data_IF_433021481028
#
_entry.id   IF_433021481028
#
_cell.length_a   1.000
_cell.length_b   1.000
_cell.length_c   1.000
_cell.angle_alpha   90.00
_cell.angle_beta   90.00
_cell.angle_gamma   90.00
#
_symmetry.space_group_name_H-M   'P 1'
#
loop_
_entity.id
_entity.type
_entity.pdbx_description
1 polymer ?
#
# COMPACT_ATOMS: atom_id res chain seq x y z
N UNK A 1 -57.26 0.29 11.31
CA UNK A 1 -57.74 0.68 9.99
C UNK A 1 -56.57 1.98 10.13
N UNK A 2 -56.59 2.66 8.91
CA UNK A 2 -56.22 4.33 8.95
C UNK A 2 -54.58 4.77 8.04
N UNK A 3 -54.51 4.38 6.81
CA UNK A 3 -53.27 4.46 6.13
C UNK A 3 -52.11 5.56 6.37
N UNK A 4 -51.09 6.00 7.00
CA UNK A 4 -50.19 7.20 7.29
C UNK A 4 -49.95 7.89 5.02
N UNK A 5 -50.57 8.82 4.85
CA UNK A 5 -50.31 9.31 3.89
C UNK A 5 -48.69 8.85 3.27
N UNK A 6 -47.93 8.43 2.40
CA UNK A 6 -46.62 8.91 2.00
C UNK A 6 -46.74 10.33 1.41
N UNK A 7 -45.74 10.83 1.91
CA UNK A 7 -45.40 12.51 0.90
C UNK A 7 -44.23 12.30 0.30
N UNK A 8 -44.92 12.28 -1.29
CA UNK A 8 -43.98 12.53 -2.50
C UNK A 8 -43.04 13.31 -2.24
N UNK A 9 -41.70 13.58 -2.77
CA UNK A 9 -40.63 14.62 -3.02
C UNK A 9 -40.86 14.62 -4.37
N UNK A 10 -40.98 15.93 -5.11
CA UNK A 10 -40.82 15.99 -6.25
C UNK A 10 -39.44 16.11 -6.96
N UNK A 11 -39.02 15.60 -8.14
CA UNK A 11 -37.89 15.31 -8.87
C UNK A 11 -37.83 16.71 -9.27
N UNK A 12 -36.34 16.97 -9.42
CA UNK A 12 -36.07 18.45 -10.19
C UNK A 12 -35.17 17.97 -11.46
N UNK A 13 -35.58 17.51 -12.63
CA UNK A 13 -35.17 17.58 -14.08
C UNK A 13 -34.06 18.64 -14.31
N UNK A 14 -33.07 18.70 -14.67
CA UNK A 14 -32.69 19.53 -15.55
C UNK A 14 -31.67 20.91 -15.23
N UNK A 15 -30.80 21.26 -15.68
CA UNK A 15 -30.35 21.67 -16.66
C UNK A 15 -28.40 21.72 -16.82
N UNK A 16 -28.41 20.94 -18.19
CA UNK A 16 -27.20 20.96 -18.88
C UNK A 16 -27.06 22.78 -19.01
N UNK A 17 -25.71 23.23 -18.80
CA UNK A 17 -25.36 24.66 -19.16
C UNK A 17 -23.83 24.27 -19.44
N UNK A 18 -23.60 24.22 -20.99
CA UNK A 18 -22.67 24.47 -21.53
C UNK A 18 -22.55 26.03 -21.26
N UNK A 19 -20.61 25.67 -21.07
CA UNK A 19 -20.22 27.08 -20.83
C UNK A 19 -19.09 26.66 -22.24
N UNK A 20 -19.10 28.30 -22.70
CA UNK A 20 -18.45 28.36 -23.97
C UNK A 20 -16.95 28.37 -23.60
N UNK A 21 -16.28 28.34 -24.88
CA UNK A 21 -14.51 27.68 -24.76
C UNK A 21 -14.42 29.69 -24.85
N UNK A 22 -13.65 29.83 -24.21
CA UNK A 22 -13.27 31.63 -24.92
C UNK A 22 -11.13 31.36 -25.24
N UNK A 23 -11.05 31.42 -26.82
CA UNK A 23 -9.84 31.61 -27.02
C UNK A 23 -9.17 32.62 -26.93
N UNK A 24 -8.22 32.64 -25.69
CA UNK A 24 -7.37 33.77 -25.58
C UNK A 24 -6.44 33.68 -26.55
N UNK A 25 -5.65 34.17 -27.71
CA UNK A 25 -4.91 34.90 -28.84
C UNK A 25 -4.20 35.94 -28.16
N UNK A 26 -3.13 35.43 -27.36
CA UNK A 26 -1.60 35.87 -27.33
C UNK A 26 -0.67 35.95 -28.51
N UNK A 27 -0.41 36.69 -28.74
CA UNK A 27 1.02 36.87 -29.80
C UNK A 27 1.87 37.74 -29.37
N UNK A 28 3.10 37.79 -28.89
CA UNK A 28 4.06 38.96 -28.66
C UNK A 28 5.22 37.67 -28.75
N UNK A 29 5.91 38.52 -30.08
CA UNK A 29 7.75 38.33 -30.17
C UNK A 29 8.38 38.37 -28.96
N UNK A 30 9.74 37.21 -29.87
CA UNK A 30 10.56 36.46 -29.45
C UNK A 30 11.29 37.22 -29.07
N UNK A 31 12.48 36.43 -28.33
CA UNK A 31 13.93 36.63 -27.73
C UNK A 31 14.27 35.78 -28.07
N UNK A 32 15.56 35.85 -29.39
CA UNK A 32 16.85 34.98 -29.77
C UNK A 32 17.45 34.75 -28.49
N UNK A 33 17.94 33.83 -28.14
CA UNK A 33 18.97 33.83 -27.34
C UNK A 33 19.94 32.95 -27.61
N UNK A 34 21.06 33.22 -27.71
CA UNK A 34 22.39 32.48 -28.07
C UNK A 34 22.93 31.44 -27.37
N UNK A 35 22.79 30.19 -28.32
CA UNK A 35 23.22 28.64 -28.01
C UNK A 35 24.96 29.09 -27.97
N UNK A 36 24.96 28.83 -26.37
CA UNK A 36 26.47 28.23 -26.05
C UNK A 36 26.42 27.68 -24.79
N UNK A 37 25.98 26.77 -24.50
CA UNK A 37 26.65 25.71 -23.32
C UNK A 37 26.77 24.23 -23.87
N UNK A 38 27.93 23.42 -23.44
CA UNK A 38 27.31 21.78 -23.36
C UNK A 38 26.95 21.12 -23.05
N UNK A 39 26.03 20.47 -23.73
CA UNK A 39 25.29 19.63 -23.37
C UNK A 39 25.82 18.70 -22.37
N UNK A 40 26.30 18.33 -21.19
CA UNK A 40 26.79 17.43 -20.46
C UNK A 40 25.49 16.77 -19.89
N UNK A 41 24.94 16.02 -20.92
CA UNK A 41 23.85 14.61 -21.01
C UNK A 41 24.27 13.83 -19.42
N UNK A 42 24.24 13.82 -18.45
CA UNK A 42 24.06 13.03 -17.18
C UNK A 42 22.86 12.06 -17.61
N UNK A 43 22.81 10.90 -18.33
CA UNK A 43 21.84 10.02 -18.57
C UNK A 43 21.90 9.33 -17.58
N UNK A 44 21.54 9.95 -16.78
CA UNK A 44 21.43 8.58 -15.05
C UNK A 44 20.34 7.61 -15.87
N UNK A 45 20.88 6.75 -16.06
CA UNK A 45 20.14 4.87 -16.25
C UNK A 45 19.60 4.87 -14.68
N UNK A 46 18.41 4.76 -14.27
CA UNK A 46 17.96 3.79 -13.24
C UNK A 46 18.56 2.76 -13.68
N UNK A 47 19.55 2.47 -12.26
CA UNK A 47 19.81 1.10 -12.60
C UNK A 47 18.96 -0.14 -11.80
N UNK A 48 18.18 -0.47 -13.06
CA UNK A 48 17.54 -1.83 -12.69
C UNK A 48 18.19 -3.13 -11.90
N UNK A 49 18.30 -2.88 -10.63
CA UNK A 49 18.89 -3.33 -9.80
C UNK A 49 18.24 -4.87 -10.03
N UNK A 50 19.28 -5.90 -10.83
CA UNK A 50 18.75 -7.20 -11.56
C UNK A 50 18.29 -7.90 -10.30
N UNK A 51 16.82 -8.12 -10.50
CA UNK A 51 16.04 -9.01 -9.43
C UNK A 51 17.29 -10.03 -9.66
N UNK A 52 17.37 -10.30 -8.05
CA UNK A 52 18.30 -12.13 -7.91
C UNK A 52 17.46 -13.37 -9.47
N UNK A 53 18.72 -13.65 -9.56
CA UNK A 53 18.30 -14.71 -11.21
C UNK A 53 17.71 -15.84 -10.34
N UNK A 54 16.18 -15.85 -11.12
CA UNK A 54 15.39 -17.19 -9.91
C UNK A 54 15.98 -18.43 -10.41
N UNK A 55 16.43 -18.74 -9.27
CA UNK A 55 17.11 -20.08 -9.12
C UNK A 55 16.43 -20.78 -8.35
N UNK A 56 14.98 -21.46 -9.57
CA UNK A 56 14.10 -22.61 -8.31
C UNK A 56 13.16 -22.71 -9.04
N UNK A 57 12.65 -23.95 -9.02
CA UNK A 57 11.01 -24.85 -9.56
C UNK A 57 10.03 -24.11 -10.00
N UNK A 58 9.73 -22.47 -9.37
CA UNK A 58 8.95 -21.64 -9.26
C UNK A 58 8.35 -20.92 -11.30
N UNK A 59 7.21 -20.93 -10.96
CA UNK A 59 6.48 -20.47 -12.13
C UNK A 59 7.12 -18.63 -12.03
N UNK A 60 6.96 -17.70 -13.24
CA UNK A 60 6.87 -16.46 -13.44
C UNK A 60 6.35 -15.82 -12.34
N UNK A 61 6.90 -14.88 -11.90
CA UNK A 61 5.88 -14.13 -11.14
C UNK A 61 4.39 -13.93 -11.39
N UNK A 62 4.49 -13.13 -12.83
CA UNK A 62 2.84 -12.81 -13.23
C UNK A 62 1.70 -14.41 -12.89
N UNK A 63 2.68 -15.87 -13.50
CA UNK A 63 1.77 -17.40 -13.04
C UNK A 63 1.53 -17.21 -11.60
N UNK A 64 2.71 -16.79 -10.90
CA UNK A 64 2.76 -16.83 -8.99
C UNK A 64 0.80 -15.76 -8.71
N UNK A 65 1.12 -14.17 -9.33
CA UNK A 65 0.13 -13.58 -9.06
C UNK A 65 -0.98 -13.87 -9.33
N UNK A 66 -0.99 -14.47 -11.04
CA UNK A 66 -2.77 -15.01 -11.02
C UNK A 66 -3.02 -16.05 -10.36
N UNK A 67 -2.78 -16.91 -10.18
CA UNK A 67 -2.80 -18.05 -8.57
C UNK A 67 -3.70 -17.39 -7.62
N UNK A 68 -2.53 -16.47 -7.25
CA UNK A 68 -3.09 -15.50 -6.01
C UNK A 68 -4.40 -15.05 -6.15
N UNK A 69 -4.45 -14.68 -7.06
CA UNK A 69 -5.32 -13.91 -8.00
C UNK A 69 -6.73 -14.89 -7.86
N UNK A 70 -6.88 -15.74 -8.36
CA UNK A 70 -7.34 -17.37 -8.37
C UNK A 70 -8.40 -17.38 -7.11
N UNK A 71 -7.49 -17.43 -6.13
CA UNK A 71 -7.77 -17.93 -5.02
C UNK A 71 -8.19 -16.58 -3.60
N UNK A 72 -8.47 -15.61 -4.17
CA UNK A 72 -8.69 -14.24 -3.51
C UNK A 72 -9.45 -14.63 -2.40
N UNK A 73 -10.82 -15.03 -2.96
CA UNK A 73 -12.04 -15.43 -2.44
C UNK A 73 -12.46 -16.37 -1.81
N UNK A 74 -11.50 -17.80 -1.99
CA UNK A 74 -11.77 -18.91 -1.41
C UNK A 74 -10.70 -19.16 -0.18
N UNK A 75 -9.58 -18.06 -0.28
CA UNK A 75 -8.61 -17.67 0.71
C UNK A 75 -9.27 -16.85 2.03
N UNK A 76 -9.88 -15.81 1.69
CA UNK A 76 -10.65 -14.56 2.23
C UNK A 76 -9.28 -13.41 2.18
N UNK A 77 -8.64 -13.33 1.22
CA UNK A 77 -6.76 -12.79 1.36
C UNK A 77 -7.03 -11.18 1.48
N UNK A 78 -8.11 -10.75 1.27
CA UNK A 78 -8.16 -9.11 1.44
C UNK A 78 -9.74 -8.80 2.39
N UNK A 79 -9.61 -9.53 2.78
CA UNK A 79 -11.31 -9.37 3.90
C UNK A 79 -11.75 -8.54 3.35
N UNK A 80 -12.42 -9.06 2.14
CA UNK A 80 -13.86 -8.28 1.14
C UNK A 80 -13.52 -6.85 0.63
N UNK A 81 -12.04 -6.19 0.75
CA UNK A 81 -11.90 -5.07 0.62
C UNK A 81 -11.20 -4.99 -1.29
N UNK A 82 -11.05 -6.61 -1.66
CA UNK A 82 -10.17 -6.35 -3.13
C UNK A 82 -10.39 -5.25 -4.33
N UNK A 83 -9.26 -4.63 -4.87
CA UNK A 83 -9.58 -3.70 -5.79
C UNK A 83 -8.82 -4.56 -6.93
N UNK A 84 -9.19 -4.86 -7.91
CA UNK A 84 -8.33 -5.52 -9.15
C UNK A 84 -7.21 -4.22 -9.67
N UNK A 85 -8.24 -3.32 -9.95
CA UNK A 85 -7.12 -2.36 -11.15
C UNK A 85 -5.64 -2.24 -10.21
N UNK A 86 -5.95 -1.79 -8.96
CA UNK A 86 -4.48 -1.39 -7.87
C UNK A 86 -3.44 -2.99 -7.77
N UNK A 87 -4.46 -4.11 -8.07
CA UNK A 87 -3.77 -5.67 -7.50
C UNK A 87 -2.59 -5.49 -8.23
N UNK A 88 -3.23 -5.19 -9.79
CA UNK A 88 -2.71 -5.67 -11.01
C UNK A 88 -1.28 -4.99 -11.44
N UNK A 89 -1.39 -3.76 -10.55
CA UNK A 89 -0.16 -2.44 -11.01
C UNK A 89 1.08 -2.97 -10.59
N UNK A 90 0.37 -2.85 -8.79
CA UNK A 90 1.50 -2.87 -7.51
C UNK A 90 1.80 -4.23 -6.63
N UNK A 91 0.93 -5.27 -6.93
CA UNK A 91 1.33 -6.46 -6.19
C UNK A 91 2.50 -6.75 -6.45
N UNK A 92 3.22 -7.17 -5.51
CA UNK A 92 5.20 -7.86 -5.65
C UNK A 92 4.69 -9.08 -5.47
N UNK A 93 5.82 -9.84 -6.02
CA UNK A 93 6.49 -11.35 -5.28
C UNK A 93 8.03 -11.32 -5.63
N UNK A 94 8.18 -11.84 -4.53
CA UNK A 94 9.81 -11.93 -3.84
C UNK A 94 10.29 -13.35 -4.11
N UNK A 95 10.76 -14.00 -4.98
CA UNK A 95 11.30 -15.53 -4.75
C UNK A 95 12.16 -15.61 -3.70
N UNK A 96 12.09 -16.52 -2.86
CA UNK A 96 12.82 -16.78 -1.85
C UNK A 96 13.09 -17.90 -1.98
N UNK A 97 13.78 -19.05 -2.48
CA UNK A 97 14.65 -20.40 -2.52
C UNK A 97 13.28 -21.27 -3.34
N UNK A 98 12.71 -22.29 -3.07
CA UNK A 98 11.98 -22.96 -3.36
C UNK A 98 10.10 -22.30 -2.99
N UNK A 99 10.09 -21.07 -2.50
CA UNK A 99 8.66 -20.64 -2.43
C UNK A 99 8.94 -19.16 -2.52
N UNK A 100 7.62 -18.27 -2.67
CA UNK A 100 7.54 -17.20 -2.81
C UNK A 100 6.64 -16.47 -1.90
N UNK A 101 7.39 -15.27 -1.63
CA UNK A 101 6.46 -14.54 -0.70
C UNK A 101 5.94 -13.40 -1.50
N UNK A 102 4.35 -13.15 -1.37
CA UNK A 102 3.50 -12.54 -2.33
C UNK A 102 2.78 -11.07 -1.51
N UNK A 103 3.20 -9.83 -1.70
CA UNK A 103 2.53 -8.77 -0.98
C UNK A 103 1.78 -8.62 -2.13
N UNK A 104 0.38 -8.82 -1.53
CA UNK A 104 -1.17 -8.59 -2.56
C UNK A 104 -1.53 -7.03 -2.03
N UNK A 105 -1.65 -6.62 -3.41
CA UNK A 105 -1.80 -5.19 -3.25
C UNK A 105 -3.14 -5.41 -3.26
N UNK A 106 -4.09 -5.22 -1.76
CA UNK A 106 -5.77 -5.09 -1.69
C UNK A 106 -6.36 -4.16 -2.24
N UNK A 107 -6.13 -3.25 -1.98
CA UNK A 107 -7.20 -1.81 -1.94
C UNK A 107 -6.40 -0.60 -2.05
N UNK A 108 -6.99 0.20 -2.66
CA UNK A 108 -6.16 1.59 -2.02
C UNK A 108 -6.76 2.74 -1.10
N UNK A 109 -6.79 3.60 -0.37
CA UNK A 109 -7.69 4.32 0.42
C UNK A 109 -6.68 5.99 0.37
N UNK A 110 -7.43 7.28 0.63
CA UNK A 110 -7.11 8.15 0.63
C UNK A 110 -5.42 8.62 1.13
N UNK A 111 -4.65 7.86 1.53
CA UNK A 111 -3.46 8.38 2.11
C UNK A 111 -2.21 6.71 2.37
N UNK A 112 -2.97 5.88 2.12
CA UNK A 112 -2.54 4.70 2.23
C UNK A 112 -2.74 3.56 1.73
N UNK A 113 -2.17 2.20 1.38
CA UNK A 113 -2.39 1.47 0.89
C UNK A 113 -2.82 0.09 1.63
N UNK A 114 -3.70 -1.36 0.96
CA UNK A 114 -4.02 -2.33 2.22
C UNK A 114 -3.22 -3.30 1.44
N UNK A 115 -2.95 -4.03 2.05
CA UNK A 115 -1.95 -5.03 2.11
C UNK A 115 -2.50 -6.24 2.80
N UNK A 116 -2.27 -7.83 1.98
CA UNK A 116 -2.10 -8.99 2.35
C UNK A 116 -1.09 -10.16 1.99
N UNK A 117 -0.50 -10.88 2.77
CA UNK A 117 0.41 -11.42 2.58
C UNK A 117 0.66 -13.05 1.94
N UNK A 118 1.17 -13.17 1.40
CA UNK A 118 0.29 -15.20 1.45
C UNK A 118 1.88 -15.52 0.68
N UNK A 119 2.38 -16.42 1.30
CA UNK A 119 3.35 -17.75 0.70
C UNK A 119 2.84 -19.02 -0.59
N UNK A 120 3.79 -18.45 -1.37
CA UNK A 120 3.58 -19.23 -2.65
C UNK A 120 5.14 -20.29 -2.37
N UNK A 121 4.06 -21.80 -2.43
CA UNK A 121 5.16 -22.97 -2.33
C UNK A 121 5.20 -23.63 -4.08
N UNK A 122 6.28 -24.00 -3.91
CA UNK A 122 6.99 -24.70 -5.93
C UNK A 122 4.98 -25.67 -5.93
N UNK A 123 4.65 -26.35 -4.78
CA UNK A 123 3.53 -27.33 -5.50
C UNK A 123 2.70 -26.60 -5.72
N UNK A 124 2.61 -25.38 -6.00
CA UNK A 124 1.58 -24.23 -6.08
C UNK A 124 0.05 -24.06 -5.00
N UNK A 125 0.61 -25.10 -3.56
CA UNK A 125 -0.13 -23.97 -2.50
C UNK A 125 -0.22 -23.11 -1.89
N UNK A 126 -1.07 -22.42 -1.42
CA UNK A 126 -0.96 -20.69 -0.96
C UNK A 126 -0.97 -21.02 0.51
N UNK A 127 0.07 -19.93 1.38
CA UNK A 127 -0.43 -20.55 2.78
C UNK A 127 -0.60 -18.61 2.94
N UNK A 128 -2.02 -18.16 3.38
CA UNK A 128 -2.09 -16.69 3.84
C UNK A 128 -1.41 -16.08 4.86
N UNK A 129 -1.00 -15.27 5.30
CA UNK A 129 -0.15 -14.46 6.63
C UNK A 129 -0.49 -13.89 7.04
N UNK A 130 -0.91 -13.96 8.48
CA UNK A 130 -0.84 -13.18 9.55
C UNK A 130 0.30 -12.17 10.05
N UNK A 131 -0.12 -10.78 10.20
CA UNK A 131 0.96 -10.24 10.93
C UNK A 131 0.85 -9.44 12.46
N UNK A 132 1.26 -9.69 13.20
CA UNK A 132 1.20 -9.02 14.50
C UNK A 132 1.07 -7.31 14.74
N UNK A 133 0.29 -7.17 15.06
CA UNK A 133 0.37 -5.27 15.01
C UNK A 133 -0.56 -5.32 16.71
N UNK A 134 -0.01 -4.30 17.18
CA UNK A 134 -0.55 -3.42 18.31
C UNK A 134 -1.71 -2.05 18.52
N UNK A 135 -2.78 -2.39 19.33
CA UNK A 135 -3.79 -1.50 19.35
C UNK A 135 -3.91 -1.03 20.45
N UNK A 136 -4.11 0.13 21.13
CA UNK A 136 -4.20 0.85 22.37
C UNK A 136 -5.88 -0.16 22.64
N UNK A 137 -6.21 -0.59 23.68
CA UNK A 137 -7.39 -1.13 24.61
C UNK A 137 -8.57 0.13 24.73
N UNK A 138 -9.56 -0.06 25.52
CA UNK A 138 -10.17 0.91 26.08
C UNK A 138 -9.47 1.58 27.26
N UNK A 139 -8.14 1.04 27.86
CA UNK A 139 -7.92 1.77 28.83
C UNK A 139 -6.31 1.92 28.77
N UNK A 140 -6.45 2.10 27.26
CA UNK A 140 -4.96 2.36 26.93
C UNK A 140 -3.83 1.85 26.79
N UNK A 141 -4.30 0.24 27.17
CA UNK A 141 -2.88 -0.79 27.12
C UNK A 141 -2.99 -1.37 25.68
N UNK A 142 -1.59 -1.33 25.01
CA UNK A 142 -1.49 -1.97 23.76
C UNK A 142 -1.83 -3.51 24.09
N UNK A 143 -2.53 -4.03 23.18
CA UNK A 143 -2.95 -5.38 22.84
C UNK A 143 -2.13 -5.71 21.27
N UNK A 144 -1.53 -7.03 21.81
CA UNK A 144 -1.41 -7.47 20.26
C UNK A 144 -2.61 -8.35 20.21
N UNK A 145 -2.70 -7.76 18.38
CA UNK A 145 -3.61 -8.68 17.80
C UNK A 145 -3.05 -9.15 16.67
N UNK A 146 -3.53 -10.25 15.89
CA UNK A 146 -3.29 -10.50 14.80
C UNK A 146 -4.16 -10.29 13.39
N UNK A 147 -3.59 -9.91 12.30
CA UNK A 147 -4.32 -8.79 11.16
C UNK A 147 -4.03 -10.00 9.69
N UNK A 148 -5.21 -10.46 9.16
CA UNK A 148 -5.11 -10.87 7.90
C UNK A 148 -4.42 -9.61 6.74
N UNK A 149 -4.95 -8.24 6.71
CA UNK A 149 -4.50 -7.54 6.32
C UNK A 149 -4.02 -6.16 7.03
N UNK A 150 -3.46 -5.59 6.50
CA UNK A 150 -2.66 -4.35 7.23
C UNK A 150 -2.54 -2.65 6.22
N UNK A 151 -2.80 -1.80 6.69
CA UNK A 151 -2.54 -0.67 6.16
C UNK A 151 -1.26 -0.01 6.00
N UNK A 152 -1.04 0.86 5.18
CA UNK A 152 0.09 1.77 5.54
C UNK A 152 0.87 1.88 4.20
N UNK A 153 2.65 2.31 4.03
CA UNK A 153 3.16 2.32 3.22
C UNK A 153 4.03 0.83 3.71
N UNK A 154 3.95 0.20 2.75
CA UNK A 154 5.09 -0.89 2.94
C UNK A 154 6.57 -1.34 1.92
N UNK A 155 7.43 -1.19 2.14
CA UNK A 155 8.52 -1.73 1.82
C UNK A 155 9.27 -2.71 2.00
N UNK A 156 9.79 -3.61 0.99
CA UNK A 156 10.51 -5.16 1.51
C UNK A 156 11.60 -4.79 1.12
N UNK A 157 12.37 -5.53 1.85
CA UNK A 157 14.08 -5.42 1.34
C UNK A 157 14.51 -7.10 0.87
N UNK A 158 14.41 -7.82 0.05
CA UNK A 158 14.52 -9.34 0.21
C UNK A 158 15.58 -9.61 0.50
N UNK A 159 16.79 -9.11 0.28
CA UNK A 159 18.10 -9.61 0.34
C UNK A 159 18.25 -9.81 2.27
N UNK A 160 17.36 -8.99 2.47
CA UNK A 160 17.35 -8.55 4.34
C UNK A 160 16.47 -9.63 4.90
N UNK A 161 15.15 -9.58 3.80
CA UNK A 161 13.74 -10.21 4.50
C UNK A 161 13.45 -9.35 5.12
N UNK A 162 13.65 -7.96 5.45
CA UNK A 162 12.90 -7.25 6.31
C UNK A 162 11.68 -6.24 5.53
N UNK A 163 10.61 -6.49 6.33
CA UNK A 163 9.26 -5.84 5.48
C UNK A 163 9.55 -4.54 6.88
N UNK A 164 9.32 -3.39 5.78
CA UNK A 164 8.74 -2.21 7.24
C UNK A 164 7.17 -1.63 6.82
N UNK A 165 6.68 -1.30 7.36
CA UNK A 165 5.32 -0.73 7.36
C UNK A 165 5.31 0.52 7.99
N UNK A 166 4.79 1.60 7.33
CA UNK A 166 4.56 2.91 8.10
C UNK A 166 2.92 3.36 7.80
N UNK A 167 2.10 3.04 9.16
CA UNK A 167 0.75 2.96 8.98
C UNK A 167 0.60 4.22 9.22
N UNK A 168 -0.56 5.70 8.72
CA UNK A 168 -0.62 6.74 8.97
C UNK A 168 -1.36 6.48 10.15
N UNK A 169 -1.75 7.29 11.14
CA UNK A 169 -2.88 7.49 12.02
C UNK A 169 -3.98 8.90 11.56
N UNK A 170 -3.08 9.54 10.51
CA UNK A 170 -4.01 10.56 9.12
C UNK A 170 -3.10 11.43 8.70
N UNK A 171 -3.54 11.97 7.68
CA UNK A 171 -3.25 11.96 6.01
C UNK A 171 -1.92 13.01 6.19
N UNK A 172 -1.57 13.00 7.46
CA UNK A 172 -0.04 14.62 7.64
C UNK A 172 0.98 13.40 8.15
N UNK A 173 0.79 12.17 8.08
CA UNK A 173 2.14 11.50 8.75
C UNK A 173 2.52 11.66 9.83
N UNK A 174 1.94 12.33 11.13
CA UNK A 174 2.61 12.97 12.10
C UNK A 174 2.44 12.39 13.55
N UNK A 175 1.39 11.01 13.20
CA UNK A 175 0.74 10.32 14.30
C UNK A 175 0.69 8.39 13.51
N UNK A 176 0.40 7.86 14.17
CA UNK A 176 0.31 6.51 13.52
C UNK A 176 1.58 5.29 14.41
N UNK A 177 1.43 4.30 13.25
CA UNK A 177 2.77 2.59 13.47
C UNK A 177 3.85 3.03 12.67
N UNK A 178 5.13 2.67 13.07
CA UNK A 178 6.11 2.01 12.39
C UNK A 178 5.88 0.46 13.00
N UNK A 179 6.23 -0.79 11.81
CA UNK A 179 6.26 -1.70 12.11
C UNK A 179 7.51 -2.02 11.48
N UNK A 180 8.13 -3.24 11.79
CA UNK A 180 9.27 -4.04 11.02
C UNK A 180 8.96 -5.40 11.40
N UNK A 181 9.16 -6.25 10.37
CA UNK A 181 9.10 -7.64 10.62
C UNK A 181 10.40 -8.01 9.84
N UNK A 182 10.36 -9.18 10.16
CA UNK A 182 11.62 -10.05 9.32
C UNK A 182 10.91 -11.06 9.06
N UNK A 183 11.28 -11.41 7.68
CA UNK A 183 10.86 -12.96 7.04
C UNK A 183 11.77 -14.07 7.52
N UNK A 184 11.30 -15.11 8.30
CA UNK A 184 11.78 -16.59 8.66
C UNK A 184 11.96 -17.45 7.61
N UNK A 185 11.57 -17.28 7.00
CA UNK A 185 11.09 -18.62 5.74
C UNK A 185 9.83 -19.20 5.83
N UNK A 186 9.12 -18.76 6.92
CA UNK A 186 7.81 -19.15 7.03
C UNK A 186 6.91 -18.23 7.30
N UNK A 187 6.89 -17.08 8.04
CA UNK A 187 6.24 -15.97 7.92
C UNK A 187 7.19 -14.77 8.60
N UNK A 188 5.61 -13.65 8.55
CA UNK A 188 6.60 -12.18 8.18
C UNK A 188 6.83 -12.09 10.20
N UNK A 189 7.89 -12.56 11.14
CA UNK A 189 7.59 -12.47 12.09
C UNK A 189 8.43 -10.99 13.08
N UNK A 190 7.39 -9.99 13.62
CA UNK A 190 7.71 -8.77 14.31
C UNK A 190 9.24 -8.49 14.82
N UNK A 191 9.59 -7.72 14.48
CA UNK A 191 10.78 -7.52 15.11
C UNK A 191 10.45 -6.14 15.64
N UNK A 192 10.37 -5.18 15.34
CA UNK A 192 9.91 -3.72 15.99
C UNK A 192 8.35 -2.94 15.66
N UNK A 193 7.74 -2.62 16.62
CA UNK A 193 6.34 -1.60 16.96
C UNK A 193 6.59 -0.45 17.60
N UNK A 194 6.57 0.81 16.97
CA UNK A 194 6.34 1.87 17.27
C UNK A 194 4.70 2.47 16.82
N UNK A 195 4.68 3.25 18.09
CA UNK A 195 3.29 4.17 17.68
C UNK A 195 3.38 5.75 18.48
N UNK A 196 2.70 6.17 17.75
CA UNK A 196 2.40 7.88 18.19
C UNK A 196 1.08 8.24 18.12
N UNK A 197 0.33 8.19 19.06
CA UNK A 197 -0.89 8.91 19.42
C UNK A 197 -1.27 10.48 18.56
N UNK A 198 -2.42 10.54 18.10
CA UNK A 198 -2.85 11.93 17.32
C UNK A 198 -3.66 13.29 17.62
N UNK A 199 -3.75 12.47 18.96
CA UNK A 199 -4.34 13.59 19.81
C UNK A 199 -3.60 14.34 20.79
N UNK A 200 -1.95 13.94 20.57
CA UNK A 200 -1.17 14.56 21.05
C UNK A 200 -1.58 16.31 20.80
N UNK A 201 -1.25 17.20 21.35
CA UNK A 201 -1.81 18.53 20.97
C UNK A 201 -0.27 19.28 20.54
N UNK A 202 -0.46 19.66 19.36
CA UNK A 202 0.61 20.31 17.80
C UNK A 202 1.90 20.57 18.73
N UNK A 203 2.50 19.29 19.06
CA UNK A 203 4.11 19.25 19.10
C UNK A 203 4.83 19.17 18.00
N UNK A 204 5.66 18.71 18.07
CA UNK A 204 7.02 19.29 17.06
C UNK A 204 6.96 17.43 16.12
N UNK A 205 6.86 18.15 15.08
CA UNK A 205 7.16 16.75 14.45
C UNK A 205 7.76 15.62 14.52
N UNK A 206 7.59 14.50 15.26
CA UNK A 206 8.64 13.24 15.29
C UNK A 206 8.97 12.65 14.43
N UNK A 207 10.01 11.94 13.46
CA UNK A 207 10.36 10.95 12.87
C UNK A 207 9.20 9.80 13.27
N UNK A 208 8.69 8.92 12.21
CA UNK A 208 8.61 7.47 12.87
C UNK A 208 9.45 6.62 13.20
N UNK A 209 10.62 7.07 13.11
CA UNK A 209 11.73 6.01 13.91
C UNK A 209 11.97 6.00 15.25
N UNK A 210 11.82 7.72 15.76
CA UNK A 210 11.34 8.09 16.84
C UNK A 210 10.46 7.78 17.34
N UNK A 211 9.14 7.39 17.25
CA UNK A 211 8.00 7.00 17.78
C UNK A 211 7.82 6.30 18.84
N UNK A 212 7.25 6.33 20.22
CA UNK A 212 7.83 5.28 21.43
C UNK A 212 7.47 4.20 20.77
N UNK A 213 8.38 3.14 21.31
CA UNK A 213 8.70 1.88 21.62
C UNK A 213 7.60 0.70 22.11
N UNK A 214 6.66 0.01 21.56
CA UNK A 214 5.72 -0.51 21.97
C UNK A 214 6.07 -2.07 22.10
N UNK A 215 7.09 -2.34 20.89
CA UNK A 215 7.88 -4.17 20.99
C UNK A 215 8.86 -3.56 20.08
N UNK A 216 9.82 -4.35 20.01
CA UNK A 216 10.18 -5.89 21.29
C UNK A 216 10.26 -4.94 22.69
#
# INVERSE_FOLDING_TARGET
MGPIPLQQSPSHQGRFLTAIAALVLITLSGCTVPSDRPETSSESTPGTAAAPAQTGDLPENEAILQTVYDQIEALDLCDGTFQPEPAAGESQVYPMDDQALVELLCATTAYQLVYAYVVYHSDGSLEPLSLDVFYPDSTGEFVRASQAVVAGLADFEPNTGLLTIFSKGRGLADCGSLAEYRWTGRELALELYRYKECDTPDGEFVEPADYPQIYP
#
